data_IF_180426061008
#
_entry.id   IF_180426061008
#
_cell.length_a   1.000
_cell.length_b   1.000
_cell.length_c   1.000
_cell.angle_alpha   90.00
_cell.angle_beta   90.00
_cell.angle_gamma   90.00
#
_symmetry.space_group_name_H-M   'P 1'
#
loop_
_entity.id
_entity.type
_entity.pdbx_description
1 polymer ?
#
# COMPACT_ATOMS: atom_id res chain seq x y z
N UNK A 1 18.04 -2.90 7.96
CA UNK A 1 16.83 -4.01 7.10
C UNK A 1 16.75 -4.07 5.89
N UNK A 2 16.20 -4.88 5.10
CA UNK A 2 15.51 -5.13 3.60
C UNK A 2 14.15 -5.40 3.87
N UNK A 3 13.62 -4.74 2.97
CA UNK A 3 12.08 -5.37 2.89
C UNK A 3 12.10 -6.71 1.95
N UNK A 4 11.60 -7.55 1.53
CA UNK A 4 11.28 -8.72 1.25
C UNK A 4 10.41 -9.23 1.08
N UNK A 5 10.22 -9.71 -0.61
CA UNK A 5 8.88 -9.39 -1.43
C UNK A 5 8.42 -11.45 -1.81
N UNK A 6 8.15 -12.36 -1.76
CA UNK A 6 8.55 -13.41 -2.58
C UNK A 6 6.95 -13.82 -3.26
N UNK A 7 7.10 -14.14 -4.24
CA UNK A 7 5.88 -14.80 -4.58
C UNK A 7 5.89 -16.77 -3.92
N UNK A 8 4.92 -16.68 -3.66
CA UNK A 8 4.99 -18.03 -2.55
C UNK A 8 4.19 -19.40 -3.36
N UNK A 9 2.97 -18.84 -4.59
CA UNK A 9 2.00 -19.70 -5.01
C UNK A 9 1.79 -18.85 -5.82
N UNK A 10 0.94 -19.31 -7.50
CA UNK A 10 0.64 -18.79 -8.46
C UNK A 10 0.31 -19.96 -9.11
N UNK A 11 -1.41 -20.07 -8.79
CA UNK A 11 -2.01 -21.25 -9.42
C UNK A 11 -3.47 -20.95 -10.09
N UNK A 12 -3.12 -22.06 -10.92
CA UNK A 12 -4.82 -21.73 -11.44
C UNK A 12 -5.98 -22.40 -10.78
N UNK A 13 -6.88 -22.16 -10.03
CA UNK A 13 -7.82 -22.67 -9.42
C UNK A 13 -9.01 -22.58 -10.38
N UNK A 14 -9.66 -23.75 -10.24
CA UNK A 14 -10.91 -24.37 -11.36
C UNK A 14 -12.02 -23.65 -10.88
N UNK A 15 -12.75 -23.76 -11.56
CA UNK A 15 -14.25 -23.56 -10.79
C UNK A 15 -14.62 -24.39 -10.22
N UNK A 16 -16.04 -24.01 -8.76
CA UNK A 16 -16.26 -23.19 -8.86
C UNK A 16 -15.63 -21.87 -8.36
N UNK A 17 -15.41 -20.65 -8.14
CA UNK A 17 -14.82 -19.97 -6.76
C UNK A 17 -15.25 -19.51 -6.09
N UNK A 18 -15.82 -20.22 -5.32
CA UNK A 18 -16.63 -19.82 -4.38
C UNK A 18 -15.67 -19.59 -3.04
N UNK A 19 -16.23 -19.00 -1.92
CA UNK A 19 -15.48 -19.04 -0.83
C UNK A 19 -14.74 -19.89 -0.38
N UNK A 20 -15.38 -21.41 -0.38
CA UNK A 20 -14.65 -22.45 0.61
C UNK A 20 -13.36 -22.62 -0.13
N UNK A 21 -13.98 -23.29 -2.05
CA UNK A 21 -12.95 -23.34 -2.83
C UNK A 21 -11.80 -22.64 -2.68
N UNK A 22 -11.45 -21.29 -2.90
CA UNK A 22 -10.57 -20.54 -2.33
C UNK A 22 -9.69 -20.16 -1.22
N UNK A 23 -10.79 -20.39 -0.17
CA UNK A 23 -10.20 -20.59 1.65
C UNK A 23 -9.35 -22.01 1.02
N UNK A 24 -9.67 -23.23 0.95
CA UNK A 24 -8.88 -24.02 0.99
C UNK A 24 -7.77 -24.07 -0.11
N UNK A 25 -7.73 -23.40 -1.21
CA UNK A 25 -6.23 -23.29 -2.13
C UNK A 25 -5.03 -22.30 -1.03
N UNK A 26 -6.06 -21.44 -0.38
CA UNK A 26 -5.41 -20.43 0.65
C UNK A 26 -4.50 -21.74 1.66
N UNK A 27 -5.61 -22.37 2.25
CA UNK A 27 -4.75 -23.07 3.42
C UNK A 27 -3.81 -23.79 2.95
N UNK A 28 -4.49 -25.01 1.88
CA UNK A 28 -3.30 -25.83 1.23
C UNK A 28 -1.75 -24.83 0.82
N UNK A 29 -1.89 -23.61 0.24
CA UNK A 29 -0.50 -22.63 0.61
C UNK A 29 -0.22 -22.55 1.77
N UNK A 30 -0.39 -22.05 3.07
CA UNK A 30 -0.08 -21.80 3.92
C UNK A 30 0.67 -23.08 4.69
N UNK A 31 0.02 -24.46 4.63
CA UNK A 31 0.61 -25.53 5.36
C UNK A 31 1.58 -25.98 4.52
N UNK A 32 1.72 -25.78 3.00
CA UNK A 32 2.57 -26.15 2.20
C UNK A 32 3.88 -25.68 2.23
N UNK A 33 3.88 -24.67 2.76
CA UNK A 33 4.99 -23.94 2.66
C UNK A 33 5.42 -23.71 4.69
N UNK A 34 4.41 -24.29 5.33
CA UNK A 34 4.31 -23.95 6.98
C UNK A 34 4.67 -23.25 7.72
N UNK A 35 3.96 -22.08 6.90
CA UNK A 35 3.40 -20.52 7.69
C UNK A 35 2.31 -20.31 8.28
N UNK A 36 1.46 -21.32 8.44
CA UNK A 36 0.45 -21.08 9.04
C UNK A 36 0.31 -20.94 9.87
N UNK A 37 1.20 -20.88 11.25
CA UNK A 37 1.25 -19.86 12.27
C UNK A 37 2.56 -19.00 12.51
N UNK A 38 2.17 -18.63 11.19
CA UNK A 38 3.69 -17.43 11.23
C UNK A 38 2.91 -16.31 10.39
N UNK A 39 1.65 -16.20 10.25
CA UNK A 39 0.98 -15.33 9.51
C UNK A 39 0.66 -13.83 10.27
N UNK A 40 0.90 -12.72 9.79
CA UNK A 40 0.45 -11.70 10.83
C UNK A 40 -1.11 -10.98 10.41
N UNK A 41 -1.05 -10.53 8.72
CA UNK A 41 -1.69 -10.00 7.92
C UNK A 41 -2.02 -10.79 6.69
N UNK A 42 -3.29 -10.28 6.20
CA UNK A 42 -3.49 -10.73 4.73
C UNK A 42 -3.82 -9.52 4.04
N UNK A 43 -3.60 -8.88 2.76
CA UNK A 43 -3.93 -7.98 2.32
C UNK A 43 -4.72 -8.72 1.08
N UNK A 44 -6.14 -8.30 0.83
CA UNK A 44 -6.99 -8.70 -0.24
C UNK A 44 -8.03 -7.56 -0.73
N UNK A 45 -8.50 -7.80 -2.11
CA UNK A 45 -8.99 -6.47 -2.47
C UNK A 45 -10.47 -6.54 -1.91
N UNK A 46 -11.39 -5.60 -2.28
CA UNK A 46 -12.32 -5.66 -2.09
C UNK A 46 -13.80 -6.40 -1.92
N UNK A 47 -13.69 -7.82 -2.77
CA UNK A 47 -14.78 -8.10 -3.44
C UNK A 47 -14.89 -8.69 -2.22
N UNK A 48 -16.23 -9.20 -1.85
CA UNK A 48 -17.28 -9.60 -0.38
C UNK A 48 -16.88 -11.22 -0.56
N UNK A 49 -16.51 -11.24 -1.89
CA UNK A 49 -15.93 -12.84 -1.14
C UNK A 49 -15.15 -13.00 -0.55
N UNK A 50 -13.61 -12.21 -0.35
CA UNK A 50 -12.73 -12.71 0.25
C UNK A 50 -12.84 -11.95 2.11
N UNK A 51 -14.05 -11.28 2.49
CA UNK A 51 -14.59 -10.81 3.39
C UNK A 51 -15.38 -12.22 3.68
N UNK A 52 -15.80 -13.22 3.19
CA UNK A 52 -16.43 -14.96 3.77
C UNK A 52 -15.31 -15.65 3.87
N UNK A 53 -14.23 -15.49 2.79
CA UNK A 53 -13.03 -15.96 2.79
C UNK A 53 -12.08 -15.95 4.28
N UNK A 54 -11.93 -14.57 4.48
CA UNK A 54 -11.17 -14.60 6.05
C UNK A 54 -11.88 -15.25 7.22
N UNK A 55 -13.22 -15.33 7.28
CA UNK A 55 -13.90 -15.88 8.41
C UNK A 55 -13.70 -16.78 8.59
N UNK A 56 -14.02 -17.38 7.40
CA UNK A 56 -13.32 -19.21 7.33
C UNK A 56 -12.63 -19.35 7.80
N UNK A 57 -11.28 -18.98 7.11
CA UNK A 57 -9.72 -18.80 7.66
C UNK A 57 -9.23 -18.53 9.20
N UNK A 58 -9.94 -17.68 9.66
CA UNK A 58 -9.60 -16.90 10.82
C UNK A 58 -9.80 -18.52 12.01
N UNK A 59 -11.39 -19.35 11.44
CA UNK A 59 -11.33 -20.68 12.18
C UNK A 59 -10.67 -21.63 12.16
N UNK A 60 -9.95 -21.74 10.99
CA UNK A 60 -9.06 -22.75 10.46
C UNK A 60 -7.46 -22.74 10.81
N UNK A 61 -7.44 -21.10 11.45
CA UNK A 61 -5.73 -20.97 11.99
C UNK A 61 -5.78 -20.91 12.95
N UNK A 62 -5.02 -21.22 14.26
CA UNK A 62 -4.72 -20.92 15.25
C UNK A 62 -4.64 -19.72 16.01
N UNK A 63 -5.56 -19.30 16.54
CA UNK A 63 -5.95 -17.61 16.82
C UNK A 63 -5.18 -16.95 17.77
N UNK A 64 -4.03 -18.01 18.70
CA UNK A 64 -3.15 -18.12 19.67
C UNK A 64 -1.70 -16.92 18.74
N UNK A 65 -1.21 -18.02 17.31
CA UNK A 65 -0.41 -17.81 16.58
C UNK A 65 -0.81 -15.41 15.72
N UNK A 66 -1.91 -15.30 15.70
CA UNK A 66 -2.86 -14.42 14.73
C UNK A 66 -2.42 -13.21 15.79
N UNK A 67 -1.81 -11.57 15.34
CA UNK A 67 -1.93 -10.90 16.25
C UNK A 67 -3.49 -9.93 16.72
N UNK A 68 -3.30 -9.65 17.77
CA UNK A 68 -4.50 -9.31 18.36
C UNK A 68 -5.90 -10.26 18.23
N UNK A 69 -5.51 -11.36 18.32
CA UNK A 69 -6.01 -12.73 18.22
C UNK A 69 -6.94 -12.46 16.63
N UNK A 70 -6.52 -12.13 15.59
CA UNK A 70 -6.51 -12.11 14.36
C UNK A 70 -8.06 -10.91 13.62
N UNK A 71 -7.50 -9.78 15.28
CA UNK A 71 -9.06 -8.61 14.56
C UNK A 71 -8.13 -7.81 13.81
N UNK A 72 -6.65 -8.28 13.19
CA UNK A 72 -6.18 -7.13 12.29
C UNK A 72 -5.47 -7.70 11.21
N UNK A 73 -6.45 -9.39 11.09
CA UNK A 73 -5.78 -10.07 9.92
C UNK A 73 -6.11 -9.82 8.32
N UNK A 74 -7.47 -9.07 8.72
CA UNK A 74 -7.68 -8.83 6.98
C UNK A 74 -7.21 -7.00 6.73
N UNK A 75 -6.26 -7.24 5.92
CA UNK A 75 -5.96 -5.87 5.27
C UNK A 75 -6.61 -6.02 3.81
N UNK A 76 -7.77 -4.72 3.75
CA UNK A 76 -8.02 -4.01 2.53
C UNK A 76 -7.28 -3.42 1.57
N UNK A 77 -7.13 -3.78 0.47
CA UNK A 77 -6.23 -2.76 -0.54
C UNK A 77 -6.77 -1.85 -0.92
N UNK A 78 -5.66 -0.75 -0.35
CA UNK A 78 -5.68 0.66 -0.56
C UNK A 78 -5.89 1.06 -1.68
N UNK A 79 -5.20 0.92 -2.65
CA UNK A 79 -4.97 1.31 -4.09
C UNK A 79 -6.63 0.73 -4.39
N UNK A 80 -7.19 -0.45 -4.64
CA UNK A 80 -8.54 -0.45 -4.78
C UNK A 80 -9.60 0.33 -4.44
N UNK A 81 -9.05 0.66 -2.72
CA UNK A 81 -10.16 1.51 -1.91
C UNK A 81 -10.10 3.30 -2.76
N UNK A 82 -8.50 3.67 -3.21
CA UNK A 82 -8.82 4.68 -3.76
C UNK A 82 -9.62 4.55 -5.30
N UNK A 83 -9.21 3.60 -5.71
CA UNK A 83 -9.93 3.54 -7.00
C UNK A 83 -11.57 3.45 -7.40
N UNK A 84 -11.87 2.75 -6.06
CA UNK A 84 -13.53 2.69 -5.68
C UNK A 84 -13.54 4.40 -5.61
N UNK A 85 -13.48 5.04 -4.67
CA UNK A 85 -13.38 6.24 -4.03
C UNK A 85 -13.39 7.13 -5.38
N UNK A 86 -12.43 7.07 -6.14
CA UNK A 86 -12.30 7.88 -7.22
C UNK A 86 -13.57 7.14 -8.81
N UNK A 87 -13.85 6.28 -8.86
CA UNK A 87 -14.89 6.17 -9.67
C UNK A 87 -16.40 6.69 -9.31
N UNK A 88 -16.57 6.43 -8.25
CA UNK A 88 -17.81 7.34 -7.41
C UNK A 88 -17.93 8.65 -8.03
N UNK A 89 -16.49 9.25 -7.59
CA UNK A 89 -16.75 10.92 -8.09
C UNK A 89 -16.50 11.06 -9.29
N UNK A 90 -15.65 9.79 -10.03
CA UNK A 90 -16.02 10.51 -11.89
C UNK A 90 -17.35 10.09 -12.13
N UNK A 91 -18.63 9.18 -12.06
CA UNK A 91 -19.70 9.09 -12.19
C UNK A 91 -20.26 10.25 -12.31
N UNK A 92 -20.21 11.55 -11.41
CA UNK A 92 -20.64 12.98 -11.67
C UNK A 92 -20.52 13.72 -12.44
N UNK A 93 -18.85 13.55 -13.14
CA UNK A 93 -18.35 14.50 -13.73
C UNK A 93 -18.37 14.14 -15.23
N UNK A 94 -19.32 12.78 -15.57
CA UNK A 94 -18.84 12.48 -16.81
C UNK A 94 -19.04 13.63 -17.77
N UNK A 95 -19.87 14.27 -18.04
CA UNK A 95 -20.35 15.70 -18.94
C UNK A 95 -19.76 16.44 -19.02
N UNK A 96 -19.02 16.84 -17.75
CA UNK A 96 -17.66 17.62 -17.58
C UNK A 96 -16.05 17.48 -18.41
N UNK A 97 -16.32 15.90 -18.78
CA UNK A 97 -14.85 15.62 -19.48
C UNK A 97 -15.17 14.97 -20.73
N UNK A 98 -16.29 14.97 -21.40
CA UNK A 98 -17.03 13.91 -22.38
C UNK A 98 -16.44 14.17 -23.75
N UNK A 99 -16.63 15.72 -23.86
CA UNK A 99 -15.77 16.88 -25.57
C UNK A 99 -14.31 16.09 -25.71
N UNK A 100 -13.61 16.15 -24.11
CA UNK A 100 -12.36 15.88 -24.42
C UNK A 100 -12.37 14.61 -24.52
N UNK A 101 -12.55 13.48 -24.13
CA UNK A 101 -12.36 11.98 -24.13
C UNK A 101 -13.22 11.62 -25.41
N UNK A 102 -14.24 12.39 -26.10
CA UNK A 102 -14.74 12.18 -27.39
C UNK A 102 -13.08 12.39 -28.58
N UNK A 103 -12.60 13.48 -28.15
CA UNK A 103 -11.81 14.66 -29.00
C UNK A 103 -10.27 13.18 -29.31
N UNK A 104 -9.78 12.80 -28.54
CA UNK A 104 -8.74 11.96 -28.02
C UNK A 104 -8.80 10.51 -28.63
N UNK A 105 -10.25 9.93 -28.40
CA UNK A 105 -10.89 9.00 -28.92
C UNK A 105 -10.87 8.79 -30.56
N UNK A 106 -11.53 10.17 -31.03
CA UNK A 106 -11.40 10.72 -32.32
C UNK A 106 -9.78 10.86 -33.17
N UNK A 107 -8.74 11.29 -32.11
CA UNK A 107 -7.48 11.39 -32.83
C UNK A 107 -6.75 10.57 -32.67
N UNK A 108 -6.95 9.47 -31.54
CA UNK A 108 -5.89 8.17 -31.45
C UNK A 108 -6.57 7.16 -32.27
N UNK A 109 -8.00 7.07 -32.99
CA UNK A 109 -8.48 6.06 -33.72
C UNK A 109 -7.72 5.57 -34.85
N UNK A 110 -7.07 6.14 -35.72
CA UNK A 110 -5.98 5.23 -36.48
C UNK A 110 -4.36 5.95 -36.87
N UNK A 111 -3.78 5.86 -37.66
CA UNK A 111 -2.11 5.90 -37.47
C UNK A 111 -2.24 7.22 -38.17
N UNK A 112 -2.99 7.46 -39.35
CA UNK A 112 -3.00 8.70 -40.33
C UNK A 112 -3.54 9.84 -39.13
N UNK A 113 -4.24 9.95 -38.26
CA UNK A 113 -4.79 10.67 -37.32
C UNK A 113 -4.07 11.55 -36.48
N UNK A 114 -2.70 10.00 -35.81
CA UNK A 114 -1.86 9.87 -34.72
C UNK A 114 -1.23 11.04 -35.32
N UNK A 115 -0.69 10.46 -36.97
CA UNK A 115 0.61 11.45 -37.55
C UNK A 115 -0.07 12.94 -37.64
N UNK A 116 -0.99 13.26 -38.20
CA UNK A 116 -1.81 14.88 -38.51
C UNK A 116 -1.70 15.17 -37.01
N UNK A 117 -1.92 14.57 -35.73
CA UNK A 117 -2.15 15.33 -34.75
C UNK A 117 -0.72 15.77 -34.05
N UNK A 118 0.65 14.63 -34.10
CA UNK A 118 1.51 14.97 -34.40
C UNK A 118 2.59 16.12 -34.93
N UNK A 119 1.93 16.24 -36.35
CA UNK A 119 2.33 17.42 -37.02
C UNK A 119 1.89 18.55 -36.52
N UNK A 120 0.53 18.66 -36.14
CA UNK A 120 -0.47 19.83 -35.81
C UNK A 120 0.53 20.19 -34.94
N UNK A 121 0.86 19.53 -33.73
CA UNK A 121 1.39 19.74 -32.50
C UNK A 121 2.62 20.67 -32.70
N UNK A 122 3.80 20.07 -33.49
CA UNK A 122 4.82 20.53 -33.95
C UNK A 122 5.06 21.88 -34.29
N UNK A 123 3.83 22.25 -35.23
CA UNK A 123 3.48 23.08 -36.35
C UNK A 123 3.15 24.21 -35.14
N UNK A 124 2.63 24.06 -34.01
CA UNK A 124 1.69 24.99 -32.78
C UNK A 124 2.92 25.29 -31.86
N UNK A 125 4.10 24.63 -32.21
CA UNK A 125 5.64 24.48 -31.05
C UNK A 125 5.36 23.90 -29.68
N UNK A 126 4.44 23.36 -29.65
CA UNK A 126 3.79 22.06 -28.52
C UNK A 126 4.59 20.90 -28.83
N UNK A 127 5.42 20.42 -27.24
CA UNK A 127 6.68 19.99 -27.24
C UNK A 127 5.98 18.21 -27.13
N UNK A 128 6.07 17.59 -28.07
CA UNK A 128 5.34 16.21 -28.30
C UNK A 128 5.96 14.80 -27.43
N UNK A 129 5.96 15.78 -26.06
CA UNK A 129 6.51 14.42 -25.26
C UNK A 129 6.02 13.17 -24.61
N UNK A 130 4.49 13.46 -24.64
CA UNK A 130 3.93 12.48 -24.64
C UNK A 130 2.36 11.56 -25.87
N UNK A 131 2.17 10.82 -25.54
CA UNK A 131 1.62 10.41 -26.68
C UNK A 131 -0.28 10.67 -26.00
N UNK A 132 -1.20 10.70 -26.66
CA UNK A 132 -2.57 10.85 -26.15
C UNK A 132 -2.71 9.60 -25.79
N UNK A 133 -3.42 9.40 -24.41
CA UNK A 133 -3.92 8.30 -23.88
C UNK A 133 -5.28 8.13 -23.87
N UNK A 134 -5.80 6.77 -24.22
CA UNK A 134 -7.09 6.41 -23.87
C UNK A 134 -7.84 6.32 -22.37
N UNK A 135 -9.21 6.85 -22.34
CA UNK A 135 -9.81 6.74 -21.06
C UNK A 135 -9.92 5.38 -21.23
N UNK A 136 -9.74 4.21 -20.17
CA UNK A 136 -10.11 3.19 -19.67
C UNK A 136 -11.44 3.42 -18.53
N UNK A 137 -12.58 3.18 -18.99
CA UNK A 137 -13.76 3.26 -17.59
C UNK A 137 -13.28 2.34 -16.82
N UNK A 138 -12.88 1.59 -16.82
CA UNK A 138 -12.48 0.55 -15.34
C UNK A 138 -11.41 0.77 -14.79
N UNK A 139 -10.68 1.61 -15.06
CA UNK A 139 -9.15 1.82 -14.57
C UNK A 139 -9.48 4.20 -14.40
N UNK A 140 -9.47 4.74 -13.35
CA UNK A 140 -9.60 6.24 -12.93
C UNK A 140 -8.10 6.58 -13.44
N UNK A 141 -7.15 5.80 -13.35
CA UNK A 141 -5.67 6.26 -13.60
C UNK A 141 -5.64 6.67 -15.00
N UNK A 142 -5.85 5.91 -15.98
CA UNK A 142 -5.65 5.98 -17.53
C UNK A 142 -6.98 7.82 -17.61
N UNK A 143 -8.29 7.95 -16.71
CA UNK A 143 -8.74 9.09 -16.91
C UNK A 143 -8.03 10.48 -16.48
N UNK A 144 -6.73 10.31 -15.85
CA UNK A 144 -6.41 11.46 -15.29
C UNK A 144 -5.06 11.01 -16.37
N UNK A 145 -4.69 10.49 -16.62
CA UNK A 145 -3.68 10.19 -17.82
C UNK A 145 -3.85 11.13 -19.14
N UNK A 146 -5.51 10.65 -19.59
CA UNK A 146 -5.88 11.21 -20.51
C UNK A 146 -6.15 13.07 -20.42
N UNK A 147 -6.53 13.43 -18.96
CA UNK A 147 -6.96 14.49 -18.94
C UNK A 147 -5.55 15.67 -18.87
N UNK A 148 -4.95 15.01 -18.35
CA UNK A 148 -3.15 15.75 -18.22
C UNK A 148 -2.63 15.88 -19.34
N UNK A 149 -2.28 14.84 -20.34
CA UNK A 149 -1.87 14.69 -21.37
C UNK A 149 -2.23 15.55 -21.96
N UNK A 150 -3.68 15.44 -22.30
CA UNK A 150 -5.14 15.89 -23.71
C UNK A 150 -4.94 17.68 -23.18
N UNK A 151 -4.58 17.98 -21.66
CA UNK A 151 -4.55 19.60 -21.43
C UNK A 151 -2.72 20.11 -22.16
N UNK A 152 -1.97 19.68 -21.87
CA UNK A 152 -0.61 19.68 -22.59
C UNK A 152 -1.07 20.55 -24.04
N UNK A 153 -1.48 19.31 -25.13
CA UNK A 153 -2.21 19.86 -26.22
C UNK A 153 -3.42 20.83 -26.58
N UNK A 154 -3.94 21.22 -25.60
CA UNK A 154 -5.08 22.69 -25.45
C UNK A 154 -5.15 23.20 -27.14
N UNK A 155 -4.22 23.90 -27.10
CA UNK A 155 -3.98 24.82 -28.39
C UNK A 155 -4.20 24.39 -29.57
N UNK A 156 -3.68 22.71 -30.06
CA UNK A 156 -3.52 22.10 -31.11
C UNK A 156 -5.09 21.77 -31.40
N UNK A 157 -6.15 21.43 -31.06
CA UNK A 157 -7.12 21.04 -31.16
C UNK A 157 -7.67 22.27 -32.02
N UNK A 158 -8.05 23.09 -31.89
CA UNK A 158 -8.26 24.11 -32.23
C UNK A 158 -7.73 23.88 -33.73
N UNK A 159 -7.08 24.02 -34.09
CA UNK A 159 -6.24 24.04 -35.34
C UNK A 159 -6.03 22.98 -36.30
N UNK A 160 -6.48 21.90 -35.27
CA UNK A 160 -6.78 20.34 -35.96
C UNK A 160 -8.79 20.36 -36.18
N UNK A 161 -9.69 21.16 -36.29
CA UNK A 161 -10.92 21.26 -36.38
C UNK A 161 -10.78 21.93 -37.43
N UNK A 162 -9.75 23.22 -37.76
CA UNK A 162 -9.85 23.70 -39.28
C UNK A 162 -9.02 22.53 -40.49
N UNK A 163 -8.48 21.89 -40.06
CA UNK A 163 -7.69 20.73 -41.00
C UNK A 163 -8.67 19.65 -41.04
N UNK A 164 -9.61 18.90 -40.56
CA UNK A 164 -10.45 17.86 -40.62
C UNK A 164 -11.74 18.03 -40.03
N UNK A 165 -12.45 17.83 -41.34
CA UNK A 165 -13.71 18.10 -41.56
C UNK A 165 -14.93 17.25 -40.94
N UNK A 166 -14.48 15.92 -40.39
CA UNK A 166 -15.17 14.83 -39.77
C UNK A 166 -15.17 15.08 -38.34
N UNK A 167 -14.21 15.92 -37.78
CA UNK A 167 -13.87 16.42 -36.17
C UNK A 167 -15.19 17.43 -35.91
N UNK A 168 -16.16 16.65 -35.44
CA UNK A 168 -17.52 17.79 -35.04
C UNK A 168 -17.61 18.49 -33.83
N UNK A 169 -17.01 17.93 -32.72
CA UNK A 169 -17.10 17.65 -31.60
C UNK A 169 -15.62 18.81 -30.98
N UNK A 170 -15.24 19.93 -30.96
CA UNK A 170 -14.11 20.63 -30.22
C UNK A 170 -14.53 21.07 -29.25
N UNK A 171 -13.57 20.57 -28.02
CA UNK A 171 -13.77 21.10 -26.47
C UNK A 171 -14.19 22.71 -26.47
N UNK A 172 -14.92 23.20 -25.71
CA UNK A 172 -14.90 24.08 -25.11
C UNK A 172 -14.10 25.04 -24.65
N UNK A 173 -13.57 26.11 -23.92
CA UNK A 173 -12.94 26.80 -22.90
C UNK A 173 -13.76 26.21 -21.99
N UNK A 174 -14.82 26.25 -21.43
CA UNK A 174 -15.34 25.68 -20.42
C UNK A 174 -14.84 24.47 -19.89
N UNK A 175 -14.98 23.72 -21.31
CA UNK A 175 -14.60 22.33 -20.85
C UNK A 175 -13.25 22.07 -20.24
N UNK A 176 -12.23 22.81 -20.92
CA UNK A 176 -11.04 23.03 -20.84
C UNK A 176 -10.38 23.77 -18.90
N UNK A 177 -11.86 24.57 -18.05
CA UNK A 177 -11.31 24.94 -17.36
C UNK A 177 -11.89 24.17 -16.31
N UNK A 178 -12.90 23.13 -16.56
CA UNK A 178 -14.00 22.21 -15.78
C UNK A 178 -12.15 21.33 -15.55
N UNK A 179 -12.27 20.60 -16.57
CA UNK A 179 -11.06 19.70 -16.82
C UNK A 179 -9.99 19.50 -16.08
N UNK A 180 -9.58 21.08 -16.38
CA UNK A 180 -8.27 21.30 -15.50
C UNK A 180 -8.46 21.16 -13.60
N UNK A 181 -9.79 21.83 -13.26
CA UNK A 181 -9.99 21.78 -12.34
C UNK A 181 -10.29 20.59 -11.47
N UNK A 182 -10.97 19.60 -12.36
CA UNK A 182 -10.91 18.24 -12.13
C UNK A 182 -9.74 17.36 -11.89
N UNK A 183 -8.87 17.38 -12.84
CA UNK A 183 -7.18 16.76 -12.91
C UNK A 183 -6.19 17.95 -11.96
N UNK A 184 -6.57 18.66 -11.24
CA UNK A 184 -6.15 19.26 -10.13
C UNK A 184 -6.06 18.32 -9.26
N UNK A 185 -7.59 18.21 -8.75
CA UNK A 185 -7.67 17.21 -7.57
C UNK A 185 -7.32 15.70 -7.75
N UNK A 186 -7.48 14.99 -8.99
CA UNK A 186 -7.53 13.73 -9.16
C UNK A 186 -6.17 13.53 -9.44
N UNK A 187 -4.92 14.55 -9.30
CA UNK A 187 -3.78 14.24 -8.90
C UNK A 187 -3.02 14.18 -7.37
N UNK A 188 -4.44 14.49 -6.40
CA UNK A 188 -3.86 14.06 -4.90
C UNK A 188 -3.92 12.65 -4.90
N UNK A 189 -4.68 12.35 -5.87
CA UNK A 189 -5.29 10.24 -5.75
C UNK A 189 -3.79 9.84 -6.49
N UNK A 190 -3.94 10.37 -7.19
CA UNK A 190 -2.65 9.52 -8.36
C UNK A 190 -1.16 10.01 -7.46
N UNK A 191 -0.92 11.13 -7.33
CA UNK A 191 0.44 10.96 -6.53
C UNK A 191 0.33 9.90 -5.54
N UNK A 192 -1.09 9.61 -4.70
CA UNK A 192 -1.20 9.09 -3.66
C UNK A 192 -1.24 7.32 -3.84
N UNK A 193 -1.59 6.69 -4.97
CA UNK A 193 -1.74 5.76 -5.82
C UNK A 193 -0.16 5.30 -5.94
N UNK A 194 0.51 6.08 -6.61
CA UNK A 194 1.85 6.03 -6.97
C UNK A 194 2.56 5.22 -6.10
N UNK A 195 2.25 6.04 -4.50
CA UNK A 195 3.00 5.89 -3.25
C UNK A 195 2.76 4.53 -3.04
N UNK A 196 1.66 4.45 -2.98
CA UNK A 196 1.15 2.83 -2.28
C UNK A 196 1.39 1.67 -3.51
N UNK A 197 1.59 2.21 -4.18
CA UNK A 197 2.09 1.19 -5.54
C UNK A 197 3.85 0.71 -5.34
N UNK A 198 4.71 1.47 -4.08
CA UNK A 198 5.97 1.14 -4.21
C UNK A 198 6.27 -0.13 -3.50
N UNK A 199 7.19 -0.64 -3.91
CA UNK A 199 7.86 -2.20 -3.31
C UNK A 199 9.32 -2.14 -2.94
N UNK A 200 10.18 -0.83 -2.87
CA UNK A 200 11.27 -0.78 -2.12
C UNK A 200 11.46 -0.27 -0.80
N UNK A 201 10.39 0.13 -0.64
CA UNK A 201 10.30 0.80 0.83
C UNK A 201 8.98 0.53 1.53
N UNK A 202 8.90 0.57 2.45
CA UNK A 202 7.56 0.23 3.78
C UNK A 202 6.45 0.84 3.41
N UNK A 203 5.34 0.86 3.12
CA UNK A 203 4.25 1.43 2.71
C UNK A 203 3.45 1.58 4.20
N UNK A 204 3.25 0.59 4.76
CA UNK A 204 2.32 0.98 6.30
C UNK A 204 2.46 2.26 6.78
N UNK A 205 3.40 2.91 7.66
CA UNK A 205 3.93 4.19 7.78
C UNK A 205 3.48 5.06 7.08
N UNK A 206 3.06 5.13 5.60
CA UNK A 206 2.80 5.97 4.94
C UNK A 206 1.25 6.22 4.58
N UNK A 207 0.47 5.40 4.65
CA UNK A 207 -0.87 5.09 4.82
C UNK A 207 -1.17 6.36 4.91
N UNK A 208 -1.58 6.22 6.68
CA UNK A 208 -1.99 7.10 7.63
C UNK A 208 -1.99 8.32 7.23
N UNK A 209 -0.81 9.17 7.16
CA UNK A 209 -0.99 10.22 6.56
C UNK A 209 -1.60 11.20 5.61
N UNK A 210 -1.32 9.97 4.46
CA UNK A 210 -2.09 10.34 2.93
C UNK A 210 -3.29 10.14 3.31
N UNK A 211 -4.08 9.39 3.44
CA UNK A 211 -5.50 8.85 3.68
C UNK A 211 -6.12 9.92 5.00
N UNK A 212 -5.97 10.49 5.70
CA UNK A 212 -6.43 11.30 6.35
C UNK A 212 -6.21 12.69 5.92
N UNK A 213 -5.00 12.95 4.91
CA UNK A 213 -4.89 13.77 3.88
C UNK A 213 -6.20 14.24 2.68
N UNK A 214 -6.41 12.93 2.31
CA UNK A 214 -7.55 13.01 1.58
C UNK A 214 -8.61 13.33 1.70
N UNK A 215 -9.25 12.56 3.25
CA UNK A 215 -10.23 13.32 3.92
C UNK A 215 -10.36 14.61 4.37
N UNK A 216 -9.60 15.48 4.74
CA UNK A 216 -9.05 16.58 4.43
C UNK A 216 -9.60 17.53 3.08
N UNK A 217 -8.45 17.03 2.45
CA UNK A 217 -8.76 17.58 1.34
C UNK A 217 -10.67 17.52 0.46
N UNK A 218 -11.24 16.49 0.96
CA UNK A 218 -12.46 16.16 0.40
C UNK A 218 -13.18 16.89 1.40
N UNK A 219 -13.16 17.23 2.42
CA UNK A 219 -14.04 17.92 3.47
C UNK A 219 -13.52 19.48 2.97
N UNK A 220 -12.37 20.00 2.21
CA UNK A 220 -12.24 21.19 1.69
C UNK A 220 -12.80 21.39 0.71
N UNK A 221 -13.47 20.41 -0.29
CA UNK A 221 -13.71 20.51 -1.71
C UNK A 221 -15.43 21.08 -1.95
N UNK A 222 -15.95 19.97 -0.11
CA UNK A 222 -17.28 20.03 -0.09
C UNK A 222 -17.46 21.90 0.11
N UNK A 223 -16.88 22.57 0.39
CA UNK A 223 -17.21 23.86 0.11
C UNK A 223 -16.53 24.88 -0.99
N UNK A 224 -16.12 23.99 -2.22
CA UNK A 224 -16.04 24.16 -3.26
C UNK A 224 -16.55 25.84 -4.15
N UNK A 225 -16.88 26.63 -4.53
CA UNK A 225 -17.72 27.36 -5.26
C UNK A 225 -17.94 26.30 -6.48
N UNK A 226 -17.22 25.86 -6.97
CA UNK A 226 -17.56 25.17 -8.13
C UNK A 226 -18.87 23.53 -7.47
N UNK A 227 -19.91 23.67 -8.64
CA UNK A 227 -20.64 22.28 -8.31
C UNK A 227 -20.20 21.21 -8.46
N UNK A 228 -19.61 20.90 -9.38
CA UNK A 228 -19.38 19.82 -10.19
C UNK A 228 -17.88 19.22 -9.02
N UNK A 229 -17.39 20.14 -8.53
CA UNK A 229 -15.99 19.82 -7.48
C UNK A 229 -17.04 19.26 -6.12
N UNK A 230 -17.65 20.17 -5.77
CA UNK A 230 -18.80 19.48 -4.80
C UNK A 230 -19.13 18.20 -4.92
N UNK A 231 -20.12 18.17 -5.92
CA UNK A 231 -21.06 16.35 -6.42
C UNK A 231 -19.67 16.15 -5.81
N UNK A 232 -18.72 15.81 -7.00
CA UNK A 232 -18.00 14.85 -7.08
C UNK A 232 -16.95 14.66 -5.44
N UNK A 233 -17.07 15.12 -4.52
CA UNK A 233 -16.18 15.69 -3.46
C UNK A 233 -17.44 14.53 -2.54
N UNK A 234 -19.45 14.83 -2.44
CA UNK A 234 -19.66 14.15 -1.90
C UNK A 234 -19.78 13.04 -1.96
N UNK A 235 -19.68 12.53 -3.26
CA UNK A 235 -19.60 11.20 -3.81
C UNK A 235 -18.52 10.24 -3.08
N UNK A 236 -17.23 10.93 -3.28
CA UNK A 236 -15.88 10.46 -2.73
C UNK A 236 -15.90 10.30 -1.50
N UNK A 237 -16.46 11.26 -1.02
CA UNK A 237 -16.51 11.27 0.76
C UNK A 237 -17.15 9.95 1.17
N UNK A 238 -18.97 9.88 0.62
CA UNK A 238 -19.45 8.72 1.06
C UNK A 238 -18.85 7.52 1.06
N UNK A 239 -17.89 7.64 -0.44
CA UNK A 239 -17.21 6.05 -0.62
C UNK A 239 -16.15 6.15 0.76
N UNK A 240 -15.57 7.45 1.09
CA UNK A 240 -14.28 7.28 1.82
C UNK A 240 -15.12 6.24 3.18
N UNK A 241 -16.04 7.45 3.53
CA UNK A 241 -16.22 6.64 5.49
C UNK A 241 -16.44 5.43 5.37
N UNK A 242 -17.28 4.57 4.04
CA UNK A 242 -17.82 3.37 3.87
C UNK A 242 -16.13 2.17 4.62
N UNK A 243 -15.16 2.65 3.79
CA UNK A 243 -13.86 2.22 4.25
C UNK A 243 -13.16 2.29 5.67
N UNK A 244 -13.45 3.69 5.79
CA UNK A 244 -12.10 4.27 6.93
C UNK A 244 -12.04 3.78 8.19
N UNK A 245 -13.18 3.00 8.72
CA UNK A 245 -13.48 1.98 10.08
C UNK A 245 -12.41 0.96 10.03
N UNK A 246 -12.43 0.47 9.11
CA UNK A 246 -11.73 -1.06 8.36
C UNK A 246 -10.52 -0.66 8.76
N UNK A 247 -9.64 0.38 8.27
CA UNK A 247 -8.10 0.28 7.61
C UNK A 247 -7.28 1.36 9.13
N UNK A 248 -8.25 2.27 10.09
CA UNK A 248 -7.58 3.60 10.47
C UNK A 248 -6.80 2.80 11.62
N UNK A 249 -6.96 1.59 12.30
CA UNK A 249 -6.19 1.24 13.66
C UNK A 249 -5.00 0.70 13.59
N UNK A 250 -4.62 -0.41 12.68
CA UNK A 250 -3.63 -1.02 12.42
C UNK A 250 -2.75 0.00 11.85
N UNK A 251 -3.26 1.16 10.74
CA UNK A 251 -2.39 2.10 9.93
C UNK A 251 -2.52 3.12 10.74
N UNK A 252 -2.52 3.21 11.92
CA UNK A 252 -2.39 4.66 13.30
C UNK A 252 -1.64 3.64 13.49
N UNK A 253 -1.03 2.84 14.21
CA UNK A 253 -0.23 1.76 14.63
C UNK A 253 1.25 1.78 14.05
N UNK A 254 1.25 1.35 12.58
CA UNK A 254 1.98 2.17 11.34
C UNK A 254 2.47 3.31 11.61
N UNK A 255 1.79 4.41 11.85
CA UNK A 255 2.20 5.84 11.72
C UNK A 255 3.20 5.79 13.12
N UNK A 256 2.22 5.32 14.17
CA UNK A 256 3.01 5.79 15.37
C UNK A 256 4.37 5.40 15.54
N UNK A 257 4.59 4.20 15.04
CA UNK A 257 5.73 3.47 15.06
C UNK A 257 6.86 3.92 14.05
N UNK A 258 6.72 4.95 13.13
CA UNK A 258 7.75 6.18 12.80
C UNK A 258 8.04 7.22 13.21
N UNK A 259 8.99 7.08 13.67
CA UNK A 259 9.77 8.14 14.81
C UNK A 259 9.53 9.70 14.07
N UNK A 260 9.52 9.94 13.21
CA UNK A 260 9.26 11.43 12.61
C UNK A 260 7.31 11.71 12.57
N UNK A 261 6.88 10.86 13.15
CA UNK A 261 5.45 10.79 13.47
C UNK A 261 5.07 10.65 14.86
N UNK A 262 4.99 9.44 15.62
CA UNK A 262 4.98 9.09 16.56
C UNK A 262 3.10 9.54 16.61
N UNK A 263 2.40 9.56 18.13
CA UNK A 263 1.06 9.94 18.00
C UNK A 263 0.86 11.92 17.90
N UNK A 264 1.95 12.25 17.73
CA UNK A 264 1.80 13.78 17.14
C UNK A 264 1.24 14.00 16.04
N UNK A 265 1.83 12.91 15.20
CA UNK A 265 1.09 12.93 13.61
C UNK A 265 -0.46 12.77 13.53
N UNK A 266 -0.98 11.56 14.53
CA UNK A 266 -2.22 10.86 14.57
C UNK A 266 -2.83 11.68 15.54
N UNK A 267 -2.70 12.66 16.26
CA UNK A 267 -3.50 13.87 17.47
C UNK A 267 -3.91 14.70 16.02
N UNK A 268 -2.43 15.61 15.57
CA UNK A 268 -2.74 16.60 14.45
C UNK A 268 -3.72 16.32 13.31
N UNK A 269 -4.00 14.78 12.55
CA UNK A 269 -4.91 14.61 12.30
C UNK A 269 -6.13 14.21 12.59
N UNK A 270 -6.44 13.70 13.47
CA UNK A 270 -7.75 13.38 14.29
C UNK A 270 -8.15 14.64 15.04
N UNK A 271 -7.68 15.75 15.20
CA UNK A 271 -7.80 16.93 15.75
C UNK A 271 -8.93 17.73 14.52
N UNK A 272 -8.11 17.30 13.14
CA UNK A 272 -8.75 17.99 11.94
C UNK A 272 -10.50 17.53 11.41
N UNK A 273 -10.28 16.06 11.57
CA UNK A 273 -11.30 15.18 11.27
C UNK A 273 -12.45 14.92 12.29
N UNK A 274 -12.25 14.74 13.49
CA UNK A 274 -13.27 14.51 14.51
C UNK A 274 -13.21 15.76 16.03
N UNK A 275 -12.78 16.31 15.73
CA UNK A 275 -12.50 17.97 16.46
C UNK A 275 -12.46 17.53 17.84
N UNK A 276 -13.20 17.91 18.49
CA UNK A 276 -13.56 17.67 20.04
C UNK A 276 -13.32 15.85 20.21
N UNK A 277 -13.86 15.26 19.15
CA UNK A 277 -13.69 13.81 19.53
C UNK A 277 -12.46 12.58 19.20
N UNK A 278 -11.60 13.67 19.24
CA UNK A 278 -10.02 13.40 18.73
C UNK A 278 -9.77 12.73 19.77
N UNK A 279 -9.45 13.20 20.95
CA UNK A 279 -8.60 12.62 21.67
C UNK A 279 -9.04 10.82 22.28
N UNK A 280 -10.13 10.72 22.02
CA UNK A 280 -10.85 9.22 22.65
C UNK A 280 -10.12 8.48 20.86
N UNK A 281 -9.97 8.50 19.78
CA UNK A 281 -9.81 8.07 18.68
C UNK A 281 -7.93 8.10 18.61
N UNK A 282 -7.24 9.08 19.65
CA UNK A 282 -6.02 9.02 19.77
C UNK A 282 -5.79 7.72 21.46
N UNK A 283 -6.58 7.86 21.75
CA UNK A 283 -6.52 6.67 23.14
C UNK A 283 -6.52 6.14 22.55
N UNK A 284 -7.49 5.33 21.51
CA UNK A 284 -7.61 4.15 21.12
C UNK A 284 -6.58 3.41 20.66
N UNK A 285 -5.74 4.17 19.81
CA UNK A 285 -4.56 3.82 19.05
C UNK A 285 -3.48 3.61 20.01
N UNK A 286 -3.58 4.08 20.75
CA UNK A 286 -2.46 4.31 21.98
C UNK A 286 -2.63 3.21 22.62
N UNK A 287 -3.96 2.58 23.14
CA UNK A 287 -4.57 1.30 23.89
C UNK A 287 -3.79 -0.02 22.75
N UNK A 288 -4.36 0.07 21.80
CA UNK A 288 -3.69 -1.09 21.02
C UNK A 288 -2.40 -0.98 20.42
N UNK A 289 -1.39 0.49 20.81
CA UNK A 289 -0.29 -0.03 20.81
C UNK A 289 0.07 -0.53 22.23
N UNK A 290 0.02 -0.58 23.00
CA UNK A 290 -0.10 -1.32 24.76
C UNK A 290 -0.07 -2.97 24.17
N UNK A 291 -1.73 -2.93 23.80
CA UNK A 291 -2.25 -4.29 24.01
C UNK A 291 -1.37 -5.13 23.20
N UNK A 292 -0.42 -4.28 21.72
CA UNK A 292 0.48 -5.02 20.77
C UNK A 292 1.75 -5.37 21.79
N UNK A 293 2.27 -4.30 22.46
CA UNK A 293 3.50 -4.63 23.62
C UNK A 293 3.43 -5.65 24.06
N UNK A 294 2.13 -5.74 24.98
CA UNK A 294 2.39 -7.00 26.02
C UNK A 294 2.12 -8.25 25.50
N UNK A 295 1.63 -8.04 24.21
CA UNK A 295 1.16 -9.41 23.79
C UNK A 295 2.66 -10.27 23.08
N UNK A 296 3.27 -8.99 22.74
CA UNK A 296 4.89 -9.71 22.26
C UNK A 296 5.63 -9.60 23.09
N UNK A 297 5.78 -9.24 24.49
CA UNK A 297 6.35 -9.55 25.58
C UNK A 297 6.47 -10.98 25.84
N UNK A 298 4.72 -11.45 26.09
CA UNK A 298 4.07 -12.50 26.53
C UNK A 298 4.93 -13.58 25.98
N UNK A 299 4.61 -13.30 24.28
CA UNK A 299 5.61 -14.40 23.60
C UNK A 299 6.99 -14.60 23.40
N UNK A 300 7.67 -13.55 23.59
CA UNK A 300 8.95 -13.22 24.26
C UNK A 300 9.29 -14.29 25.75
N UNK A 301 8.56 -14.31 26.54
CA UNK A 301 8.71 -15.09 27.50
C UNK A 301 8.07 -16.67 27.28
N UNK A 302 7.36 -16.87 26.59
CA UNK A 302 7.07 -18.45 26.32
C UNK A 302 7.97 -19.01 26.07
N UNK A 303 8.96 -18.46 24.29
CA UNK A 303 9.74 -18.41 24.24
C UNK A 303 11.11 -19.20 24.81
N UNK A 304 11.92 -17.23 25.76
CA UNK A 304 12.60 -18.27 26.53
C UNK A 304 12.38 -19.43 27.43
N UNK A 305 11.37 -19.30 27.95
CA UNK A 305 10.51 -20.90 28.67
C UNK A 305 10.93 -21.99 28.09
N UNK A 306 10.65 -22.07 26.86
CA UNK A 306 10.80 -23.63 25.53
C UNK A 306 12.29 -23.54 24.95
N UNK A 307 12.70 -22.02 25.09
CA UNK A 307 14.75 -22.62 24.26
C UNK A 307 15.25 -22.95 25.66
N UNK A 308 14.48 -22.52 27.30
CA UNK A 308 14.82 -22.99 28.37
C UNK A 308 14.73 -24.43 28.74
N UNK A 309 14.03 -25.28 28.01
CA UNK A 309 13.94 -27.17 28.13
C UNK A 309 15.14 -27.73 28.71
N UNK A 310 16.00 -27.51 29.34
CA UNK A 310 17.11 -27.96 29.26
C UNK A 310 17.82 -27.18 30.61
N UNK A 311 17.35 -26.38 31.57
CA UNK A 311 18.07 -25.63 32.54
C UNK A 311 17.30 -25.40 33.89
N UNK A 312 16.67 -26.36 34.44
CA UNK A 312 16.01 -26.14 35.69
C UNK A 312 17.22 -27.59 36.34
N UNK A 313 17.91 -26.95 37.18
CA UNK A 313 19.02 -27.84 38.31
C UNK A 313 19.52 -28.90 37.94
N UNK A 314 20.50 -29.00 37.75
CA UNK A 314 21.49 -30.20 38.34
C UNK A 314 23.13 -29.03 38.77
N UNK A 315 23.08 -29.64 40.33
CA UNK A 315 23.96 -29.50 41.00
C UNK A 315 24.68 -30.95 40.56
N UNK A 316 24.98 -31.07 40.08
CA UNK A 316 26.27 -32.73 40.01
C UNK A 316 27.21 -32.40 38.98
N UNK A 317 28.73 -31.70 39.39
CA UNK A 317 29.93 -32.36 38.68
C UNK A 317 30.06 -32.95 37.60
N UNK A 318 30.39 -31.96 36.80
CA UNK A 318 32.69 -32.07 36.33
C UNK A 318 32.83 -31.12 35.75
N UNK A 319 33.89 -30.24 35.95
CA UNK A 319 34.83 -29.45 35.59
C UNK A 319 35.24 -29.00 34.05
N UNK A 320 34.74 -27.72 33.70
CA UNK A 320 36.02 -26.68 33.54
C UNK A 320 35.44 -25.41 33.55
N UNK A 321 36.72 -24.91 34.68
CA UNK A 321 36.82 -23.17 34.58
C UNK A 321 35.84 -22.27 34.23
N UNK A 322 35.21 -21.92 35.08
CA UNK A 322 33.99 -20.55 35.47
C UNK A 322 35.24 -19.68 36.40
N UNK A 323 35.57 -18.35 35.05
CA UNK A 323 35.96 -16.82 35.54
C UNK A 323 34.63 -17.15 36.73
N UNK A 324 34.90 -16.45 37.95
CA UNK A 324 33.77 -15.80 38.92
C UNK A 324 33.54 -14.30 38.00
N UNK A 325 32.45 -14.31 37.77
CA UNK A 325 32.03 -12.94 37.41
C UNK A 325 31.28 -12.14 37.91
N UNK A 326 32.89 -11.17 38.84
CA UNK A 326 32.90 -10.28 39.72
C UNK A 326 31.64 -9.44 39.88
N UNK A 327 31.12 -9.18 38.71
CA UNK A 327 29.35 -8.22 38.73
C UNK A 327 28.49 -8.68 38.79
N UNK A 328 28.39 -10.27 39.27
CA UNK A 328 27.16 -10.85 39.51
C UNK A 328 26.03 -10.27 40.46
N UNK A 329 27.06 -10.32 41.74
CA UNK A 329 26.53 -9.32 43.05
C UNK A 329 26.45 -7.82 42.48
N UNK A 330 26.97 -7.00 41.63
CA UNK A 330 26.31 -6.37 41.55
C UNK A 330 24.87 -5.98 40.68
N UNK A 331 24.43 -6.83 39.82
CA UNK A 331 23.38 -6.97 39.23
C UNK A 331 22.05 -7.44 40.18
N UNK A 332 22.74 -8.40 41.05
CA UNK A 332 21.39 -8.24 41.99
C UNK A 332 21.42 -7.67 43.23
N UNK A 333 22.48 -6.21 43.02
CA UNK A 333 22.39 -5.15 43.97
C UNK A 333 21.75 -4.38 43.12
N UNK A 334 21.50 -4.02 41.80
CA UNK A 334 20.45 -2.69 41.04
C UNK A 334 19.17 -3.65 40.88
N UNK A 335 19.21 -5.09 40.72
CA UNK A 335 17.70 -5.62 41.03
C UNK A 335 16.96 -5.04 42.40
N UNK A 336 18.02 -5.39 43.36
CA UNK A 336 17.07 -4.94 44.71
C UNK A 336 16.60 -3.67 44.67
N UNK A 337 17.43 -2.81 44.19
CA UNK A 337 17.07 -1.50 44.70
C UNK A 337 16.01 -0.49 44.04
N UNK A 338 15.06 -1.30 43.31
CA UNK A 338 14.29 -0.76 42.31
C UNK A 338 12.51 -0.95 42.76
N UNK A 339 12.38 -0.58 43.48
CA UNK A 339 11.35 -0.81 44.08
C UNK A 339 10.81 0.58 44.81
N UNK A 340 9.53 0.49 43.65
CA UNK A 340 8.85 1.96 43.49
C UNK A 340 9.01 3.19 42.95
N UNK A 341 9.22 2.82 41.55
CA UNK A 341 8.88 4.03 40.62
C UNK A 341 7.53 3.52 39.63
N UNK A 342 7.02 3.67 39.21
CA UNK A 342 6.34 3.58 38.04
C UNK A 342 6.83 3.50 36.88
N UNK A 343 6.88 1.65 36.46
CA UNK A 343 7.88 1.54 35.63
C UNK A 343 7.83 1.94 34.23
N UNK A 344 7.73 3.05 33.47
CA UNK A 344 7.54 3.33 32.46
C UNK A 344 8.19 2.04 31.45
N UNK A 345 7.13 1.97 30.51
CA UNK A 345 6.60 1.13 29.32
C UNK A 345 7.99 1.61 28.74
N UNK A 346 8.52 0.29 27.78
CA UNK A 346 9.39 0.91 26.60
C UNK A 346 8.63 1.57 25.36
N UNK A 347 7.08 1.36 25.26
CA UNK A 347 6.63 2.50 24.56
C UNK A 347 6.03 3.58 24.77
N UNK A 348 6.08 4.32 26.08
CA UNK A 348 6.14 5.17 27.08
C UNK A 348 7.44 5.66 26.72
N UNK A 349 8.85 5.07 26.74
CA UNK A 349 10.26 6.06 26.70
C UNK A 349 10.59 6.35 25.08
N UNK A 350 9.86 5.45 23.96
CA UNK A 350 9.38 5.76 22.75
C UNK A 350 8.70 7.39 22.49
N UNK A 351 7.52 7.25 23.09
CA UNK A 351 6.62 7.98 22.88
C UNK A 351 7.34 9.66 22.96
N UNK A 352 7.96 8.88 24.62
CA UNK A 352 8.18 10.90 25.34
C UNK A 352 9.17 11.36 24.41
N UNK A 353 10.26 10.32 23.76
CA UNK A 353 11.01 10.94 22.68
C UNK A 353 10.94 12.33 21.91
N UNK A 354 11.60 13.20 20.92
CA UNK A 354 11.14 13.91 20.25
C UNK A 354 11.14 13.31 18.92
N UNK A 355 10.29 13.91 18.37
CA UNK A 355 9.41 13.63 17.21
C UNK A 355 11.26 13.80 16.09
N UNK A 356 11.54 12.90 14.91
CA UNK A 356 12.25 13.55 14.26
C UNK A 356 12.08 14.40 12.99
N UNK A 357 12.72 15.13 12.14
CA UNK A 357 12.46 15.54 11.26
C UNK A 357 12.25 14.93 10.16
N UNK A 358 11.13 15.27 9.19
CA UNK A 358 10.62 14.58 8.25
C UNK A 358 11.87 14.84 6.83
N UNK A 359 12.86 14.57 7.10
CA UNK A 359 14.23 14.39 5.57
C UNK A 359 13.34 13.66 4.59
N UNK A 360 13.91 13.64 3.57
CA UNK A 360 13.15 12.79 2.09
C UNK A 360 14.00 11.55 1.92
N UNK A 361 15.61 11.45 2.64
CA UNK A 361 16.62 10.23 2.51
C UNK A 361 16.43 9.71 4.13
N UNK A 362 15.11 9.77 4.85
CA UNK A 362 15.32 8.72 6.09
C UNK A 362 14.85 7.75 5.84
N UNK A 363 15.60 6.12 6.05
CA UNK A 363 15.16 5.18 6.28
C UNK A 363 14.51 4.96 7.35
N UNK A 364 13.43 4.51 7.38
CA UNK A 364 12.82 3.95 8.61
C UNK A 364 13.10 2.28 9.08
N UNK A 365 13.56 1.75 8.42
CA UNK A 365 14.14 0.33 8.76
C UNK A 365 15.60 0.32 9.27
N UNK A 366 16.42 1.16 8.85
CA UNK A 366 17.81 1.07 9.34
C UNK A 366 17.67 1.98 10.59
N UNK A 367 16.69 2.49 11.03
CA UNK A 367 16.16 3.49 11.99
C UNK A 367 15.94 2.77 13.24
N UNK A 368 14.90 1.82 12.81
CA UNK A 368 14.62 0.59 14.00
C UNK A 368 15.68 -0.38 13.86
N UNK A 369 16.51 -0.82 12.72
CA UNK A 369 17.65 -1.77 13.02
C UNK A 369 18.74 -0.95 14.15
N UNK A 370 18.90 -0.15 14.20
CA UNK A 370 20.12 0.34 14.97
C UNK A 370 19.40 0.97 16.07
N UNK A 371 18.04 1.53 16.31
CA UNK A 371 17.20 1.66 17.91
C UNK A 371 16.98 0.79 18.43
N UNK A 372 17.20 -0.51 17.81
CA UNK A 372 15.78 -1.47 18.34
C UNK A 372 17.01 -2.15 19.36
N UNK A 373 17.82 -1.75 19.92
CA UNK A 373 18.58 -2.49 21.33
C UNK A 373 18.24 -1.60 22.19
N UNK A 374 18.07 -0.19 22.44
CA UNK A 374 16.88 0.50 23.03
C UNK A 374 15.26 0.36 22.92
N UNK A 375 14.76 -0.33 22.22
CA UNK A 375 13.65 -0.89 22.13
C UNK A 375 13.42 -2.70 21.62
N UNK A 376 13.57 -3.39 22.05
CA UNK A 376 13.69 -4.64 21.65
C UNK A 376 12.39 -5.12 21.54
N UNK A 377 11.15 -4.91 22.19
CA UNK A 377 10.27 -5.31 21.71
C UNK A 377 9.67 -4.67 20.50
N UNK A 378 9.23 -3.02 20.71
CA UNK A 378 8.74 -2.62 19.76
C UNK A 378 9.82 -2.94 18.45
N UNK A 379 10.81 -2.93 18.57
CA UNK A 379 11.44 -2.99 17.51
C UNK A 379 10.84 -4.66 16.70
N UNK A 380 10.76 -5.33 17.23
CA UNK A 380 10.41 -6.67 16.54
C UNK A 380 8.61 -6.53 15.73
N UNK A 381 7.59 -5.76 16.33
CA UNK A 381 6.74 -5.02 16.53
C UNK A 381 6.81 -4.07 15.14
N UNK A 382 7.62 -3.22 15.20
CA UNK A 382 8.10 -2.30 14.08
C UNK A 382 8.74 -3.40 12.55
N UNK A 383 9.21 -4.42 13.09
CA UNK A 383 9.53 -5.32 11.72
C UNK A 383 8.45 -5.78 11.07
N UNK A 384 7.13 -6.40 11.50
CA UNK A 384 6.23 -6.91 11.39
C UNK A 384 5.41 -6.26 10.83
N UNK A 385 5.21 -4.51 11.22
CA UNK A 385 3.59 -4.04 10.88
C UNK A 385 4.51 -3.46 9.63
N UNK A 386 5.53 -2.92 9.76
CA UNK A 386 6.11 -2.11 8.72
C UNK A 386 6.40 -2.92 7.00
N UNK A 387 6.33 -4.22 7.36
CA UNK A 387 6.53 -4.92 5.98
C UNK A 387 4.68 -5.25 5.63
N UNK A 388 3.83 -5.01 6.37
CA UNK A 388 2.35 -4.78 5.89
C UNK A 388 2.63 -4.52 3.80
N UNK A 389 2.01 -5.19 3.10
CA UNK A 389 1.63 -4.23 1.96
C UNK A 389 0.37 -3.79 2.04
N UNK A 390 0.56 -2.24 1.89
CA UNK A 390 -0.88 -1.76 1.32
C UNK A 390 -1.74 -1.60 0.56
N UNK A 391 -1.16 -2.31 -0.84
CA UNK A 391 -1.77 -2.47 -1.92
C UNK A 391 -1.21 -4.57 -2.55
N UNK A 392 -2.50 -4.42 -3.53
CA UNK A 392 -2.27 -5.52 -4.15
C UNK A 392 -1.67 -5.27 -5.58
N UNK A 393 -1.51 -4.25 -6.12
CA UNK A 393 -0.85 -4.03 -7.34
C UNK A 393 0.47 -4.03 -7.43
N UNK A 394 1.41 -4.53 -6.64
CA UNK A 394 2.75 -5.11 -6.74
C UNK A 394 2.72 -6.25 -7.13
N UNK A 395 1.69 -7.28 -6.87
CA UNK A 395 1.34 -8.24 -7.19
C UNK A 395 0.34 -8.53 -8.43
N UNK A 396 -0.20 -7.93 -8.70
CA UNK A 396 -1.10 -7.61 -9.77
C UNK A 396 0.06 -7.37 -11.47
N UNK A 397 0.94 -7.06 -11.15
CA UNK A 397 2.15 -6.66 -12.07
C UNK A 397 2.53 -8.30 -12.34
N UNK A 398 2.86 -8.93 -11.60
CA UNK A 398 3.40 -10.38 -11.41
C UNK A 398 2.13 -11.04 -12.87
N UNK A 399 0.79 -10.92 -12.63
CA UNK A 399 -0.32 -11.21 -13.25
C UNK A 399 -0.40 -10.77 -14.90
N UNK A 400 -0.05 -9.28 -14.75
CA UNK A 400 0.22 -8.95 -15.91
C UNK A 400 1.74 -8.85 -17.25
N UNK A 401 2.67 -9.55 -16.04
CA UNK A 401 3.68 -9.96 -16.64
C UNK A 401 3.60 -11.53 -17.02
N UNK A 402 2.96 -12.35 -16.64
CA UNK A 402 2.10 -13.78 -16.76
C UNK A 402 1.28 -13.89 -18.37
N UNK A 403 0.96 -12.69 -18.36
CA UNK A 403 0.60 -12.58 -20.25
C UNK A 403 1.40 -12.91 -21.02
N UNK A 404 2.14 -12.38 -20.89
CA UNK A 404 3.78 -12.43 -21.58
C UNK A 404 4.04 -14.17 -22.05
N UNK A 405 4.08 -14.97 -20.88
CA UNK A 405 4.27 -16.51 -20.45
C UNK A 405 3.07 -17.27 -21.01
N UNK A 406 1.74 -17.17 -20.39
CA UNK A 406 0.84 -17.68 -21.01
C UNK A 406 -0.25 -16.52 -21.39
N UNK A 407 -0.57 -16.38 -22.79
CA UNK A 407 -1.24 -16.12 -23.65
C UNK A 407 -2.19 -16.90 -24.24
N UNK A 408 -3.46 -16.60 -24.95
CA UNK A 408 -4.09 -17.63 -25.31
C UNK A 408 -3.77 -17.95 -26.45
N UNK A 409 -3.03 -17.54 -27.16
CA UNK A 409 -2.40 -18.47 -28.18
C UNK A 409 -1.02 -19.20 -28.00
N UNK A 410 -0.35 -18.97 -26.50
CA UNK A 410 0.72 -19.88 -26.18
C UNK A 410 0.37 -19.86 -24.45
N UNK A 411 -0.60 -21.02 -24.19
CA UNK A 411 -1.40 -21.67 -23.62
C UNK A 411 -0.60 -22.92 -23.07
N UNK A 412 0.78 -23.52 -23.84
CA UNK A 412 0.45 -24.84 -23.45
C UNK A 412 1.82 -25.44 -22.20
N UNK A 413 2.19 -24.53 -21.38
CA UNK A 413 2.84 -24.57 -20.21
C UNK A 413 1.79 -25.66 -19.44
N UNK A 414 2.35 -26.24 -18.47
CA UNK A 414 1.81 -26.66 -17.09
C UNK A 414 1.44 -26.26 -16.45
N UNK A 415 0.61 -25.70 -15.30
CA UNK A 415 0.33 -24.99 -14.62
C UNK A 415 1.41 -25.48 -13.46
N UNK A 416 2.23 -26.39 -13.22
CA UNK A 416 3.35 -26.42 -11.91
C UNK A 416 4.62 -25.67 -12.44
N UNK A 417 4.78 -25.72 -13.96
CA UNK A 417 5.49 -25.01 -14.39
C UNK A 417 5.52 -23.40 -14.77
N UNK A 418 4.45 -22.95 -14.80
CA UNK A 418 4.05 -21.61 -15.12
C UNK A 418 4.21 -20.88 -13.39
N UNK A 419 3.92 -21.58 -12.75
CA UNK A 419 4.23 -21.22 -11.08
C UNK A 419 5.64 -21.14 -10.85
N UNK A 420 6.20 -22.47 -11.19
CA UNK A 420 7.83 -21.97 -10.66
C UNK A 420 8.50 -21.19 -11.81
N UNK A 421 7.94 -21.03 -12.95
CA UNK A 421 8.43 -19.38 -13.21
C UNK A 421 8.46 -18.34 -12.88
N UNK A 422 7.01 -18.04 -12.50
CA UNK A 422 6.64 -17.08 -11.57
C UNK A 422 7.40 -17.00 -10.33
N UNK A 423 7.59 -18.11 -9.38
CA UNK A 423 8.38 -18.16 -8.42
C UNK A 423 9.43 -17.73 -8.46
N UNK A 424 10.69 -18.09 -9.57
CA UNK A 424 11.70 -18.35 -9.69
C UNK A 424 12.19 -17.22 -9.90
N UNK A 425 11.44 -16.30 -10.98
CA UNK A 425 11.61 -15.51 -11.72
C UNK A 425 11.46 -13.87 -10.49
N UNK A 426 10.40 -14.18 -9.36
CA UNK A 426 10.06 -13.33 -8.11
C UNK A 426 11.46 -13.26 -7.57
N UNK A 427 11.72 -14.29 -7.09
CA UNK A 427 12.56 -14.99 -6.00
C UNK A 427 14.46 -14.51 -6.63
N UNK A 428 14.57 -14.52 -7.78
CA UNK A 428 16.48 -13.78 -8.35
C UNK A 428 15.34 -12.17 -8.54
N UNK A 429 14.71 -11.65 -8.71
CA UNK A 429 14.72 -10.31 -9.15
C UNK A 429 15.03 -9.76 -7.29
N UNK A 430 14.54 -10.51 -6.83
CA UNK A 430 14.37 -9.59 -5.39
C UNK A 430 15.91 -9.93 -5.03
N UNK A 431 16.56 -11.19 -4.68
CA UNK A 431 18.00 -11.11 -4.67
C UNK A 431 18.93 -10.02 -5.25
N UNK A 432 18.64 -9.74 -6.55
CA UNK A 432 19.14 -9.05 -7.29
C UNK A 432 19.16 -7.52 -6.63
N UNK A 433 18.15 -7.34 -6.43
CA UNK A 433 17.75 -6.14 -5.74
C UNK A 433 18.54 -5.97 -4.54
N UNK A 434 18.44 -6.76 -3.78
CA UNK A 434 18.92 -7.10 -1.99
C UNK A 434 20.94 -7.16 -2.56
N UNK A 435 20.86 -7.47 -3.26
CA UNK A 435 22.69 -6.86 -3.87
C UNK A 435 22.91 -5.67 -4.49
N UNK A 436 22.06 -5.25 -5.51
CA UNK A 436 22.38 -4.12 -6.09
C UNK A 436 22.26 -2.41 -4.46
N UNK A 437 21.44 -3.10 -3.70
CA UNK A 437 21.71 -1.82 -2.95
C UNK A 437 22.63 -1.62 -1.59
N UNK A 438 23.67 -2.69 -2.34
CA UNK A 438 24.89 -2.52 -1.76
C UNK A 438 25.94 -1.75 -2.53
N UNK A 439 25.75 -1.52 -3.55
CA UNK A 439 26.61 -0.66 -5.23
C UNK A 439 25.38 0.55 -5.12
N UNK A 440 26.31 1.68 -5.38
CA UNK A 440 25.57 3.07 -5.97
C UNK A 440 25.03 2.69 -7.17
N UNK A 441 23.74 3.42 -7.15
CA UNK A 441 22.99 3.07 -8.66
C UNK A 441 23.78 4.35 -9.32
N UNK A 442 24.13 3.28 -10.63
CA UNK A 442 24.12 4.06 -11.84
C UNK A 442 23.89 2.96 -12.97
N UNK A 443 22.95 3.43 -13.49
CA UNK A 443 22.49 2.91 -14.47
C UNK A 443 21.52 1.71 -14.80
N UNK A 444 20.52 2.26 -14.69
CA UNK A 444 19.23 0.98 -15.04
C UNK A 444 17.91 1.43 -15.96
N UNK A 445 18.22 1.80 -16.80
CA UNK A 445 16.92 2.31 -17.86
C UNK A 445 15.69 1.88 -17.74
N UNK A 446 14.76 2.70 -17.15
CA UNK A 446 13.35 2.85 -17.47
C UNK A 446 13.04 2.56 -19.08
N UNK A 447 12.68 1.04 -19.25
CA UNK A 447 12.34 0.48 -19.76
C UNK A 447 10.95 0.87 -19.91
N UNK A 448 10.30 1.69 -21.36
CA UNK A 448 8.72 1.91 -21.10
C UNK A 448 8.20 0.33 -21.27
N UNK A 449 7.35 0.48 -20.17
CA UNK A 449 5.85 -0.09 -19.93
C UNK A 449 4.70 0.19 -21.38
N UNK A 450 5.60 -0.10 -22.37
CA UNK A 450 4.21 -0.15 -23.18
C UNK A 450 2.97 -0.98 -22.82
N UNK A 451 2.55 -0.70 -22.16
CA UNK A 451 0.78 -1.57 -21.82
C UNK A 451 0.36 -1.06 -23.22
N UNK A 452 -0.20 -2.06 -23.84
CA UNK A 452 -0.57 -2.21 -24.80
C UNK A 452 -2.05 -3.16 -24.07
N UNK A 453 -3.11 -1.76 -23.98
CA UNK A 453 -4.25 -1.84 -23.71
C UNK A 453 -4.63 -3.08 -24.57
N UNK A 454 -4.86 -4.93 -24.45
CA UNK A 454 -5.17 -5.98 -24.63
C UNK A 454 -6.93 -5.53 -23.66
N UNK A 455 -8.02 -5.93 -25.02
CA UNK A 455 -9.26 -5.34 -24.59
C UNK A 455 -9.79 -6.99 -23.85
N UNK A 456 -9.53 -7.17 -22.90
CA UNK A 456 -10.36 -8.55 -22.03
C UNK A 456 -12.20 -8.17 -21.52
N UNK A 457 -12.56 -7.92 -22.19
CA UNK A 457 -14.05 -8.66 -21.93
C UNK A 457 -13.95 -10.05 -21.39
N UNK A 458 -13.77 -10.76 -20.58
CA UNK A 458 -15.09 -11.67 -20.21
C UNK A 458 -14.59 -12.14 -18.69
#
# INVERSE_FOLDING_TARGET
>A
WILQSRILRFIYVPTPHNKEVLCDALVDCLLDWNIDRKLSTITLDNCSTNDAIINILVDKLDSSSLFLKGRVLHMRCCAHILNLIVKDGLEVIGQGIERIRDSVVFWTATQGRIENFEEMARQVKVSCTKKLCLDCKTRWNSTYSMLETAFLYKDVFPRLKQRERLYTRLPTEEDWDKAKEICDKLKLFYTVTELFSGRNYPTANCYFPKVCGIRVALTTWLQSPSEIIRMMASKMKEKYEKYWDVCHVIMGIAAVLDPRYKLRLVSYYFEKIYGDGAWVEVEKIRQNCYDLLLEYQSKLRLDDISAGGSSSSCLSGSTNFMEDDFLSSYDLYINSGSSNVNVKSELDFYLEENVLLRTIDFDILNWWKTNGVKFPTLQRIARDILAIPISTIALESAFSTSGRLVSPHRSRLHPTTVEALMCSQSWSWNEMHATSSTTSPSCLATFDDDEDCDNDNV
#
